data_IF_917940341664
#
_entry.id   IF_917940341664
#
_cell.length_a   1.000
_cell.length_b   1.000
_cell.length_c   1.000
_cell.angle_alpha   90.00
_cell.angle_beta   90.00
_cell.angle_gamma   90.00
#
_symmetry.space_group_name_H-M   'P 1'
#
loop_
_entity.id
_entity.type
_entity.pdbx_description
1 polymer ?
#
# COMPACT_ATOMS: atom_id res chain seq x y z
N UNK A 1 14.13 -6.71 13.76
CA UNK A 1 14.89 -7.63 12.70
C UNK A 1 14.02 -8.40 11.48
N UNK A 2 14.03 -7.09 10.94
CA UNK A 2 12.58 -7.20 10.17
C UNK A 2 12.76 -7.46 8.44
N UNK A 3 13.69 -6.57 8.23
CA UNK A 3 13.89 -5.88 6.29
C UNK A 3 14.54 -6.78 5.81
N UNK A 4 15.40 -7.21 6.06
CA UNK A 4 16.29 -8.97 5.64
C UNK A 4 15.35 -9.50 5.28
N UNK A 5 14.88 -10.76 6.20
CA UNK A 5 13.54 -11.67 5.98
C UNK A 5 12.67 -11.28 5.00
N UNK A 6 11.75 -9.69 4.90
CA UNK A 6 10.85 -9.67 3.98
C UNK A 6 12.09 -9.43 2.72
N UNK A 7 12.84 -8.88 2.51
CA UNK A 7 13.01 -8.26 0.95
C UNK A 7 13.88 -10.34 0.52
N UNK A 8 13.88 -11.20 1.70
CA UNK A 8 14.18 -12.41 0.89
C UNK A 8 13.03 -12.92 0.28
N UNK A 9 11.92 -13.05 1.01
CA UNK A 9 10.58 -13.23 0.63
C UNK A 9 10.24 -12.56 -0.42
N UNK A 10 10.05 -11.36 -1.19
CA UNK A 10 9.80 -10.50 -2.38
C UNK A 10 11.08 -11.32 -3.46
N UNK A 11 11.93 -11.38 -3.20
CA UNK A 11 12.67 -11.93 -3.94
C UNK A 11 12.16 -13.17 -4.24
N UNK A 12 12.15 -14.38 -3.47
CA UNK A 12 11.44 -15.34 -4.16
C UNK A 12 10.14 -15.41 -4.32
N UNK A 13 9.42 -14.87 -4.15
CA UNK A 13 8.65 -14.79 -4.94
C UNK A 13 8.07 -13.82 -6.26
N UNK A 14 8.99 -13.11 -6.53
CA UNK A 14 9.58 -12.36 -7.66
C UNK A 14 9.84 -13.68 -8.93
N UNK A 15 10.95 -14.29 -8.41
CA UNK A 15 11.38 -15.61 -9.13
C UNK A 15 10.09 -16.83 -9.13
N UNK A 16 8.96 -16.32 -8.50
CA UNK A 16 7.87 -17.41 -9.05
C UNK A 16 7.07 -18.41 -7.47
N UNK A 17 7.98 -17.99 -6.46
CA UNK A 17 7.35 -18.80 -5.16
C UNK A 17 6.40 -17.89 -5.09
N UNK A 18 4.99 -18.89 -4.80
CA UNK A 18 3.32 -17.46 -4.39
C UNK A 18 3.59 -18.31 -2.81
N UNK A 19 4.24 -19.45 -2.29
CA UNK A 19 4.79 -19.26 -1.06
C UNK A 19 5.29 -18.52 -0.23
N UNK A 20 6.43 -18.10 -1.22
CA UNK A 20 6.97 -16.57 -0.15
C UNK A 20 5.84 -15.56 -0.11
N UNK A 21 5.24 -15.29 -0.92
CA UNK A 21 3.59 -14.49 -0.87
C UNK A 21 2.73 -14.69 0.57
N UNK A 22 2.55 -15.69 0.45
CA UNK A 22 1.50 -16.53 1.32
C UNK A 22 2.29 -16.28 3.08
N UNK A 23 3.54 -16.61 2.68
CA UNK A 23 4.01 -16.13 4.16
C UNK A 23 4.50 -14.32 4.63
N UNK A 24 4.55 -14.00 3.44
CA UNK A 24 4.64 -12.44 3.64
C UNK A 24 3.31 -11.95 4.02
N UNK A 25 2.11 -12.35 3.26
CA UNK A 25 1.08 -12.04 3.58
C UNK A 25 0.20 -12.09 5.17
N UNK A 26 0.27 -13.56 5.38
CA UNK A 26 0.31 -14.06 6.94
C UNK A 26 0.91 -13.25 8.21
N UNK A 27 2.49 -12.91 7.67
CA UNK A 27 3.13 -12.15 8.46
C UNK A 27 2.59 -10.32 8.48
N UNK A 28 2.26 -10.01 7.70
CA UNK A 28 2.03 -8.72 7.91
C UNK A 28 0.31 -7.92 7.83
N UNK A 29 -0.43 -9.13 7.66
CA UNK A 29 -2.01 -8.70 7.75
C UNK A 29 -2.27 -8.23 8.82
N UNK A 30 -2.24 -8.61 10.13
CA UNK A 30 -2.85 -8.26 10.80
C UNK A 30 -2.31 -7.01 11.30
N UNK A 31 -1.36 -6.47 11.15
CA UNK A 31 -0.31 -5.57 11.24
C UNK A 31 -1.28 -3.97 10.39
N UNK A 32 -0.86 -4.25 9.38
CA UNK A 32 -2.00 -3.76 8.19
C UNK A 32 -3.34 -3.36 8.67
N UNK A 33 -4.82 -4.65 9.07
CA UNK A 33 -5.11 -3.93 9.49
C UNK A 33 -5.62 -3.53 11.11
N UNK A 34 -4.71 -3.00 11.93
CA UNK A 34 -4.68 -2.72 12.98
C UNK A 34 -3.82 -1.14 12.72
N UNK A 35 -3.35 -1.37 12.09
CA UNK A 35 -3.20 0.37 11.35
C UNK A 35 -4.24 0.97 10.33
N UNK A 36 -5.18 0.01 9.96
CA UNK A 36 -6.71 0.91 8.57
C UNK A 36 -7.27 0.97 10.02
N UNK A 37 -7.61 -0.13 10.99
CA UNK A 37 -8.72 0.07 12.10
C UNK A 37 -8.42 1.24 12.84
N UNK A 38 -7.34 1.68 13.08
CA UNK A 38 -6.94 3.00 13.69
C UNK A 38 -7.07 4.10 13.30
N UNK A 39 -7.24 4.42 12.02
CA UNK A 39 -7.07 4.93 10.97
C UNK A 39 -8.84 5.22 10.39
N UNK A 40 -9.43 4.46 10.18
CA UNK A 40 -11.05 3.95 9.76
C UNK A 40 -12.13 4.36 10.81
N UNK A 41 -11.87 3.42 11.78
CA UNK A 41 -12.45 3.03 12.88
C UNK A 41 -13.99 2.33 12.78
N UNK A 42 -13.59 1.36 11.41
CA UNK A 42 -14.48 1.01 10.77
C UNK A 42 -13.45 -0.91 10.35
N UNK A 43 -14.23 -1.75 11.08
CA UNK A 43 -13.29 -3.34 10.97
C UNK A 43 -13.52 -3.80 9.38
N UNK A 44 -15.07 -3.34 8.85
CA UNK A 44 -15.44 -3.98 7.15
C UNK A 44 -14.73 -3.11 6.46
N UNK A 45 -14.92 -1.91 6.48
CA UNK A 45 -14.03 -1.05 5.51
C UNK A 45 -12.29 -1.37 5.75
N UNK A 46 -11.98 -1.32 6.70
CA UNK A 46 -10.53 -1.94 6.76
C UNK A 46 -10.30 -3.33 6.83
N UNK A 47 -10.70 -4.13 6.37
CA UNK A 47 -10.81 -5.87 5.78
C UNK A 47 -10.50 -4.99 3.92
N UNK A 48 -11.79 -4.23 3.15
CA UNK A 48 -11.52 -4.23 2.43
C UNK A 48 -10.28 -2.62 1.93
N UNK A 49 -10.03 -2.30 2.31
CA UNK A 49 -8.74 -1.29 2.00
C UNK A 49 -7.32 -2.47 1.89
N UNK A 50 -7.32 -3.16 3.28
CA UNK A 50 -6.28 -4.09 2.98
C UNK A 50 -6.18 -4.78 2.21
N UNK A 51 -7.01 -5.70 1.69
CA UNK A 51 -7.62 -6.87 0.67
C UNK A 51 -7.07 -6.26 -0.76
N UNK A 52 -7.50 -4.99 -0.86
CA UNK A 52 -7.23 -4.03 -1.96
C UNK A 52 -5.66 -3.84 -2.16
N UNK A 53 -5.42 -3.17 -0.92
CA UNK A 53 -3.76 -2.81 -0.68
C UNK A 53 -3.12 -4.08 -1.07
N UNK A 54 -3.19 -5.20 -0.90
CA UNK A 54 -2.42 -6.53 -1.16
C UNK A 54 -2.89 -6.76 -2.63
N UNK A 55 -3.98 -6.56 -3.19
CA UNK A 55 -4.05 -6.77 -4.59
C UNK A 55 -3.12 -5.89 -5.33
N UNK A 56 -2.72 -5.11 -5.15
CA UNK A 56 -2.33 -3.74 -5.77
C UNK A 56 -0.91 -3.83 -5.46
N UNK A 57 -0.24 -4.44 -4.38
CA UNK A 57 0.95 -4.80 -4.09
C UNK A 57 1.16 -6.45 -4.89
N UNK A 58 0.71 -7.04 -4.90
CA UNK A 58 0.51 -8.23 -5.61
C UNK A 58 1.12 -7.91 -7.40
N UNK A 59 -0.18 -6.75 -7.91
CA UNK A 59 -0.12 -6.58 -8.97
C UNK A 59 1.58 -5.87 -9.70
N UNK A 60 2.11 -5.16 -8.65
CA UNK A 60 3.14 -4.26 -8.78
C UNK A 60 4.39 -5.48 -8.24
N UNK A 61 4.79 -6.42 -7.72
CA UNK A 61 5.93 -7.04 -7.36
C UNK A 61 6.65 -7.17 -8.27
N UNK A 62 6.74 -6.29 -9.03
CA UNK A 62 8.12 -6.85 -10.41
C UNK A 62 8.65 -5.13 -10.38
N UNK A 63 8.19 -4.39 -9.30
CA UNK A 63 8.47 -2.81 -9.63
C UNK A 63 9.18 -2.68 -7.95
N UNK A 64 8.64 -3.46 -7.79
CA UNK A 64 9.46 -3.39 -5.76
C UNK A 64 11.31 -3.68 -5.72
N UNK A 65 11.85 -2.87 -5.28
CA UNK A 65 13.25 -3.35 -5.24
C UNK A 65 13.51 -3.94 -3.76
N UNK A 66 12.86 -2.66 -3.17
CA UNK A 66 13.75 -3.38 -1.43
C UNK A 66 12.32 -3.13 -0.76
N UNK A 67 12.60 -3.63 1.13
CA UNK A 67 11.40 -2.48 1.71
C UNK A 67 10.10 -3.40 1.40
N UNK A 68 9.93 -4.28 0.94
CA UNK A 68 8.19 -4.58 0.45
C UNK A 68 6.84 -3.89 1.52
N UNK A 69 7.54 -4.52 2.72
CA UNK A 69 6.67 -3.92 4.25
C UNK A 69 6.16 -2.50 4.29
N UNK A 70 7.32 -1.77 3.74
CA UNK A 70 7.19 0.23 3.70
C UNK A 70 6.58 0.09 2.24
N UNK A 71 6.70 -0.25 1.25
CA UNK A 71 6.10 -0.27 -0.02
C UNK A 71 4.72 -0.45 0.06
N UNK A 72 4.33 -1.30 0.52
CA UNK A 72 3.29 -1.89 0.93
C UNK A 72 2.47 -1.10 2.21
N UNK A 73 2.71 -0.42 2.94
CA UNK A 73 2.13 0.57 3.84
C UNK A 73 2.10 2.49 3.53
N UNK A 74 2.72 2.15 2.09
CA UNK A 74 2.44 3.27 1.50
C UNK A 74 1.19 2.96 0.56
N UNK A 75 1.12 1.80 -0.09
CA UNK A 75 -0.19 1.83 -0.92
C UNK A 75 -1.18 1.84 0.11
N UNK A 76 -1.26 0.95 1.26
CA UNK A 76 -2.45 1.26 2.37
C UNK A 76 -2.67 2.88 2.71
N UNK A 77 -1.96 3.62 2.97
CA UNK A 77 -1.80 4.67 3.70
C UNK A 77 -2.94 5.98 2.44
N UNK A 78 -2.32 5.30 0.95
CA UNK A 78 -3.15 6.21 0.00
C UNK A 78 -4.40 5.83 0.04
N UNK A 79 -4.57 4.56 0.14
CA UNK A 79 -5.80 3.95 -0.39
C UNK A 79 -7.14 4.56 0.90
N UNK A 80 -6.85 4.94 2.26
CA UNK A 80 -7.22 5.29 3.62
C UNK A 80 -6.97 6.76 2.56
N UNK A 81 -6.41 7.42 1.98
CA UNK A 81 -6.89 9.21 1.76
C UNK A 81 -7.59 9.17 1.00
N UNK A 82 -7.57 7.96 -0.06
CA UNK A 82 -8.57 8.41 -1.21
C UNK A 82 -9.76 7.64 -1.05
N UNK A 83 -10.21 7.02 0.09
CA UNK A 83 -11.20 6.56 0.64
C UNK A 83 -12.29 8.34 1.19
N UNK A 84 -11.08 8.75 2.35
CA UNK A 84 -11.35 9.91 3.19
C UNK A 84 -12.13 11.32 1.54
N UNK A 85 -11.00 11.27 0.74
CA UNK A 85 -11.19 12.25 -0.52
C UNK A 85 -12.50 12.18 -0.84
N UNK A 86 -12.86 10.69 -1.39
CA UNK A 86 -14.32 10.64 -1.50
C UNK A 86 -15.54 10.85 -1.23
N UNK A 87 -15.37 10.60 0.17
CA UNK A 87 -16.39 10.63 1.34
C UNK A 87 -16.54 12.22 1.35
N UNK A 88 -15.36 12.87 1.76
CA UNK A 88 -15.69 14.50 1.39
C UNK A 88 -16.13 15.08 0.22
N UNK A 89 -15.30 14.57 -0.95
CA UNK A 89 -16.10 15.22 -2.29
C UNK A 89 -17.98 14.44 -2.44
N UNK A 90 -17.85 13.45 -1.96
CA UNK A 90 -19.60 12.93 -2.27
C UNK A 90 -20.30 14.12 -1.18
N UNK A 91 -19.80 14.48 -0.32
CA UNK A 91 -20.84 15.39 0.83
C UNK A 91 -20.96 16.75 -0.10
N UNK A 92 -19.56 17.51 -0.50
CA UNK A 92 -20.01 18.40 -1.38
C UNK A 92 -20.64 18.55 -2.20
N UNK A 93 -20.85 16.95 -3.21
CA UNK A 93 -21.31 16.76 -4.15
C UNK A 93 -22.50 16.22 -4.58
N UNK A 94 -23.78 16.48 -3.60
CA UNK A 94 -24.99 15.78 -3.67
C UNK A 94 -25.66 16.64 -4.76
N UNK A 95 -24.96 16.82 -6.18
CA UNK A 95 -25.48 17.01 -7.54
C UNK A 95 -24.44 15.85 -8.38
N UNK A 96 -24.32 14.85 -8.92
CA UNK A 96 -23.49 13.69 -9.83
C UNK A 96 -22.47 13.38 -9.87
N UNK A 97 -22.52 11.80 -10.20
CA UNK A 97 -21.71 10.84 -9.60
C UNK A 97 -20.73 11.29 -10.96
N UNK A 98 -19.17 10.56 -11.10
CA UNK A 98 -18.50 10.00 -12.30
C UNK A 98 -17.04 9.31 -10.91
N UNK A 99 -17.34 8.16 -10.79
CA UNK A 99 -15.90 7.55 -10.06
C UNK A 99 -14.65 7.91 -11.01
N UNK A 100 -13.53 8.66 -10.65
CA UNK A 100 -12.61 8.93 -11.28
C UNK A 100 -11.64 7.64 -11.19
N UNK A 101 -10.93 6.47 -12.39
CA UNK A 101 -10.36 5.59 -12.00
C UNK A 101 -9.26 5.48 -11.65
N UNK A 102 -8.44 4.77 -10.50
CA UNK A 102 -7.37 4.20 -10.11
C UNK A 102 -6.25 4.87 -11.32
N UNK A 103 -5.96 6.05 -11.36
CA UNK A 103 -4.50 6.85 -12.39
C UNK A 103 -3.33 5.92 -11.64
N UNK A 104 -2.57 5.03 -12.53
CA UNK A 104 -1.48 4.57 -12.40
C UNK A 104 -0.02 5.49 -12.23
N UNK A 105 -0.26 6.63 -12.69
CA UNK A 105 0.66 8.13 -12.51
C UNK A 105 0.31 8.77 -11.38
N UNK A 106 -0.47 8.70 -10.47
CA UNK A 106 0.06 8.79 -9.20
C UNK A 106 0.64 8.06 -8.17
N UNK A 107 0.35 6.73 -8.55
CA UNK A 107 1.49 5.75 -7.72
C UNK A 107 2.78 5.65 -8.29
N UNK A 108 3.49 6.01 -9.46
CA UNK A 108 4.25 6.11 -9.95
C UNK A 108 4.80 7.33 -9.07
N UNK A 109 4.04 8.57 -9.06
CA UNK A 109 4.74 10.17 -8.67
C UNK A 109 4.88 9.50 -6.57
N UNK A 110 4.13 9.24 -6.51
CA UNK A 110 4.32 8.88 -4.48
C UNK A 110 5.45 7.66 -4.33
N UNK A 111 5.52 6.88 -5.13
CA UNK A 111 7.17 5.80 -5.15
C UNK A 111 8.15 6.74 -5.17
N UNK A 112 8.31 7.27 -6.50
CA UNK A 112 9.64 8.52 -7.03
C UNK A 112 9.98 9.16 -6.09
N UNK A 113 8.77 9.99 -5.37
CA UNK A 113 9.03 11.28 -4.37
C UNK A 113 9.98 10.58 -3.08
N UNK A 114 9.38 9.54 -2.57
CA UNK A 114 9.85 8.68 -1.19
C UNK A 114 11.97 8.51 -1.45
N UNK A 115 12.13 7.78 -2.78
CA UNK A 115 13.54 7.82 -2.65
C UNK A 115 14.64 8.74 -2.97
N UNK A 116 13.53 10.25 -3.06
CA UNK A 116 14.28 11.34 -2.75
C UNK A 116 14.56 11.68 -1.15
N UNK A 117 13.65 11.38 -0.65
CA UNK A 117 13.87 11.88 1.21
C UNK A 117 14.71 11.04 1.68
N UNK A 118 15.31 10.34 1.49
CA UNK A 118 16.64 9.86 2.55
C UNK A 118 18.10 9.61 1.69
N UNK A 119 18.24 10.21 0.38
CA UNK A 119 19.41 10.61 -0.07
C UNK A 119 19.67 11.92 0.25
N UNK A 120 18.86 12.85 0.56
CA UNK A 120 18.65 14.68 1.34
C UNK A 120 19.10 14.63 2.60
N UNK A 121 19.64 13.17 3.69
CA UNK A 121 19.64 13.60 5.26
C UNK A 121 20.92 13.00 4.97
N UNK A 122 21.71 12.04 4.26
CA UNK A 122 22.94 11.37 4.40
C UNK A 122 23.82 12.40 3.94
N UNK A 123 23.52 13.62 3.21
CA UNK A 123 24.72 14.89 2.56
C UNK A 123 24.37 16.05 3.44
N UNK A 124 24.08 15.90 4.48
CA UNK A 124 24.10 16.82 5.70
C UNK A 124 24.73 16.90 7.04
#
# INVERSE_FOLDING_TARGET
MTNVEDNTLLKQWQDGSEIAFDVFYKKHLRLLLNIALKKTGDFELSREIVQDSFIVFYKKKNQIEDNPILYLQKILKYKILEYYKRIKNNKENSTDAIPHTLDNSLWEKILHNDTNTLILKAIT
#
